data_IF_925156721254
#
_entry.id   IF_925156721254
#
_cell.length_a   1.000
_cell.length_b   1.000
_cell.length_c   1.000
_cell.angle_alpha   90.00
_cell.angle_beta   90.00
_cell.angle_gamma   90.00
#
_symmetry.space_group_name_H-M   'P 1'
#
loop_
_entity.id
_entity.type
_entity.pdbx_description
1 polymer ?
#
# COMPACT_ATOMS: atom_id res chain seq x y z
N UNK A 1 -5.09 -23.25 -32.32
CA UNK A 1 -5.35 -21.63 -31.72
C UNK A 1 -5.38 -22.02 -30.11
N UNK A 2 -5.40 -23.10 -29.38
CA UNK A 2 -5.57 -23.14 -27.79
C UNK A 2 -4.59 -23.73 -27.51
N UNK A 3 -3.15 -24.21 -28.24
CA UNK A 3 -1.88 -24.74 -27.88
C UNK A 3 -1.34 -23.25 -27.30
N UNK A 4 -0.94 -22.59 -27.58
CA UNK A 4 0.56 -21.35 -27.76
C UNK A 4 -0.49 -20.96 -26.84
N UNK A 5 -1.23 -20.67 -26.26
CA UNK A 5 -2.42 -19.76 -25.16
C UNK A 5 -1.68 -20.72 -23.63
N UNK A 6 -1.65 -21.89 -23.58
CA UNK A 6 -1.07 -22.69 -22.61
C UNK A 6 0.19 -22.70 -22.26
N UNK A 7 1.10 -22.79 -23.54
CA UNK A 7 2.60 -22.61 -23.83
C UNK A 7 3.04 -21.63 -23.19
N UNK A 8 2.20 -20.10 -23.32
CA UNK A 8 2.68 -19.47 -22.75
C UNK A 8 2.45 -18.17 -21.67
N UNK A 9 1.08 -19.34 -20.90
CA UNK A 9 0.66 -19.40 -19.85
C UNK A 9 1.93 -20.04 -19.07
N UNK A 10 2.05 -20.83 -19.37
CA UNK A 10 3.53 -21.89 -18.79
C UNK A 10 4.66 -21.33 -18.57
N UNK A 11 5.40 -20.48 -19.85
CA UNK A 11 6.44 -19.51 -19.81
C UNK A 11 6.38 -18.55 -18.51
N UNK A 12 5.14 -17.86 -18.32
CA UNK A 12 4.62 -16.90 -17.64
C UNK A 12 5.02 -17.27 -16.30
N UNK A 13 4.13 -18.31 -16.33
CA UNK A 13 4.38 -18.84 -15.13
C UNK A 13 5.59 -19.73 -14.60
N UNK A 14 6.27 -20.15 -15.35
CA UNK A 14 8.18 -20.58 -15.07
C UNK A 14 8.75 -19.08 -14.64
N UNK A 15 8.30 -18.20 -15.76
CA UNK A 15 9.30 -16.62 -15.31
C UNK A 15 8.46 -16.06 -13.79
N UNK A 16 7.14 -16.38 -13.42
CA UNK A 16 6.96 -16.12 -12.24
C UNK A 16 7.36 -16.63 -10.83
N UNK A 17 7.64 -18.09 -11.29
CA UNK A 17 8.40 -18.74 -9.95
C UNK A 17 10.04 -18.82 -10.18
N UNK A 18 10.30 -18.05 -11.43
CA UNK A 18 12.05 -18.12 -11.49
C UNK A 18 12.42 -16.60 -10.62
N UNK A 19 11.09 -15.93 -10.72
CA UNK A 19 10.90 -14.63 -10.06
C UNK A 19 11.20 -14.64 -8.70
N UNK A 20 10.61 -16.10 -8.20
CA UNK A 20 10.08 -16.84 -6.64
C UNK A 20 11.47 -17.51 -5.99
N UNK A 21 12.37 -18.22 -7.03
CA UNK A 21 13.28 -18.97 -6.91
C UNK A 21 14.67 -18.91 -6.18
N UNK A 22 14.44 -18.58 -4.90
CA UNK A 22 15.41 -18.67 -4.27
C UNK A 22 16.53 -17.19 -3.44
N UNK A 23 16.50 -17.52 -2.27
CA UNK A 23 17.48 -15.91 -1.91
C UNK A 23 18.63 -16.26 -2.72
N UNK A 24 18.87 -15.70 -3.36
CA UNK A 24 20.40 -15.55 -4.00
C UNK A 24 21.38 -15.14 -2.67
N UNK A 25 22.70 -15.97 -2.41
CA UNK A 25 23.44 -15.99 -1.33
C UNK A 25 24.65 -14.74 -2.00
N UNK A 26 24.18 -13.57 -2.44
CA UNK A 26 25.09 -12.38 -1.87
C UNK A 26 23.92 -11.14 -3.19
N UNK A 27 23.49 -10.55 -1.93
CA UNK A 27 23.53 -9.34 -2.70
C UNK A 27 24.35 -8.20 -2.82
N UNK A 28 24.57 -8.23 -3.58
CA UNK A 28 25.91 -7.07 -4.20
C UNK A 28 25.61 -5.82 -2.91
N UNK A 29 26.94 -5.76 -2.37
CA UNK A 29 26.90 -4.99 -1.64
C UNK A 29 26.91 -3.18 -1.74
N UNK A 30 27.08 -3.03 -3.02
CA UNK A 30 26.35 -1.58 -3.63
C UNK A 30 24.89 -1.92 -3.75
N UNK A 31 23.97 -2.79 -3.45
CA UNK A 31 22.74 -2.40 -4.16
C UNK A 31 21.80 -2.17 -3.22
N UNK A 32 22.71 -2.93 -1.34
CA UNK A 32 21.99 -2.89 -0.43
C UNK A 32 22.93 -1.07 0.25
N UNK A 33 24.05 -0.89 -0.51
CA UNK A 33 24.23 0.54 0.00
C UNK A 33 23.24 1.13 -0.15
N UNK A 34 23.01 1.14 -1.16
CA UNK A 34 21.40 2.28 -1.62
C UNK A 34 19.93 2.01 -1.46
N UNK A 35 19.80 0.93 -1.04
CA UNK A 35 18.35 0.88 -0.26
C UNK A 35 19.14 1.06 1.28
N UNK A 36 19.77 1.42 2.05
CA UNK A 36 19.99 1.61 3.17
C UNK A 36 19.82 3.36 2.86
N UNK A 37 20.49 3.84 2.78
CA UNK A 37 20.55 5.33 1.91
C UNK A 37 19.20 5.50 1.45
N UNK A 38 18.33 5.19 0.73
CA UNK A 38 17.36 5.48 0.47
C UNK A 38 16.05 5.23 1.66
N UNK A 39 16.07 3.93 2.52
CA UNK A 39 15.57 4.24 3.81
C UNK A 39 15.55 5.61 4.69
N UNK A 40 17.04 5.61 5.07
CA UNK A 40 17.44 6.98 5.87
C UNK A 40 16.47 7.54 5.18
N UNK A 41 16.48 8.11 3.94
CA UNK A 41 16.12 9.30 3.56
C UNK A 41 14.63 9.35 4.04
N UNK A 42 13.80 7.93 3.41
CA UNK A 42 12.18 8.38 3.38
C UNK A 42 11.75 7.70 5.12
N UNK A 43 12.48 7.51 5.72
CA UNK A 43 12.60 7.98 7.46
C UNK A 43 12.53 9.10 7.63
N UNK A 44 13.66 9.71 7.34
CA UNK A 44 13.87 10.85 7.71
C UNK A 44 12.59 11.97 7.03
N UNK A 45 12.14 11.87 6.04
CA UNK A 45 11.01 12.85 5.18
C UNK A 45 9.94 12.18 5.91
N UNK A 46 9.50 10.98 6.16
CA UNK A 46 7.94 10.72 6.96
C UNK A 46 8.03 10.99 8.12
N UNK A 47 9.10 11.33 8.70
CA UNK A 47 9.47 11.77 9.78
C UNK A 47 8.84 13.82 10.51
N UNK A 48 9.61 14.06 9.25
CA UNK A 48 9.59 15.64 9.15
C UNK A 48 7.92 15.93 8.31
N UNK A 49 7.46 15.10 7.73
CA UNK A 49 6.01 15.36 7.06
C UNK A 49 5.42 14.96 8.40
N UNK A 50 5.21 13.92 8.88
CA UNK A 50 4.33 14.11 10.35
C UNK A 50 4.96 15.53 11.08
N UNK A 51 5.97 15.57 11.63
CA UNK A 51 6.00 17.22 12.66
C UNK A 51 5.05 18.18 12.14
N UNK A 52 5.58 18.08 11.06
CA UNK A 52 4.47 19.51 10.25
C UNK A 52 3.18 18.82 9.66
N UNK A 53 2.51 17.60 9.63
CA UNK A 53 1.18 17.53 9.68
C UNK A 53 0.17 18.52 9.66
N UNK A 54 0.35 18.86 11.00
CA UNK A 54 -0.93 19.57 10.98
C UNK A 54 -0.80 21.30 11.04
N UNK A 55 0.23 21.64 10.84
CA UNK A 55 0.68 22.87 9.97
C UNK A 55 0.43 23.05 8.97
N UNK A 56 0.63 22.03 7.82
CA UNK A 56 0.04 21.87 6.64
C UNK A 56 -1.26 21.21 6.67
N UNK A 57 -2.10 21.08 7.21
CA UNK A 57 -3.39 20.53 7.70
C UNK A 57 -4.08 21.39 7.31
N UNK A 58 -3.88 22.53 8.13
CA UNK A 58 -4.51 24.21 8.50
C UNK A 58 -4.73 24.63 7.33
N UNK A 59 -3.55 25.11 6.23
CA UNK A 59 -3.52 25.53 4.91
C UNK A 59 -3.82 24.51 3.67
N UNK A 60 -3.45 23.54 3.65
CA UNK A 60 -4.42 22.82 2.66
C UNK A 60 -4.31 21.21 2.91
N UNK A 61 -5.63 21.14 3.19
CA UNK A 61 -6.00 19.63 3.77
C UNK A 61 -6.12 18.35 3.46
N UNK A 62 -5.56 18.27 1.90
CA UNK A 62 -5.27 17.31 1.04
C UNK A 62 -3.83 17.10 0.67
N UNK A 63 -2.62 18.31 1.14
CA UNK A 63 -1.39 18.29 1.11
C UNK A 63 -1.00 17.48 1.80
N UNK A 64 -1.05 17.67 2.78
CA UNK A 64 -0.70 16.94 4.57
C UNK A 64 -0.75 15.63 3.91
N UNK A 65 -1.91 14.54 3.89
CA UNK A 65 -2.10 13.39 3.78
C UNK A 65 -1.19 12.84 2.19
N UNK A 66 -1.48 13.63 0.96
CA UNK A 66 -0.86 13.30 -0.07
C UNK A 66 0.56 12.88 0.37
N UNK A 67 1.31 13.83 0.93
CA UNK A 67 2.62 14.21 1.45
C UNK A 67 2.88 12.66 2.15
N UNK A 68 2.15 12.67 3.52
CA UNK A 68 2.65 11.56 4.53
C UNK A 68 2.20 10.16 3.88
N UNK A 69 1.08 9.60 3.07
CA UNK A 69 0.41 8.80 1.96
C UNK A 69 1.91 8.46 1.10
N UNK A 70 2.21 9.06 0.93
CA UNK A 70 3.79 9.05 -0.58
C UNK A 70 4.65 8.82 0.51
N UNK A 71 5.09 9.29 0.86
CA UNK A 71 6.39 8.74 1.89
C UNK A 71 6.76 8.08 2.68
N UNK A 72 5.38 7.79 3.33
CA UNK A 72 5.15 6.24 3.93
C UNK A 72 4.64 4.73 2.87
N UNK A 73 4.30 5.23 2.32
CA UNK A 73 4.09 4.07 0.36
C UNK A 73 5.38 3.81 0.19
N UNK A 74 6.52 5.09 0.00
CA UNK A 74 8.09 4.79 -0.60
C UNK A 74 8.53 3.81 0.86
N UNK A 75 8.59 4.29 1.77
CA UNK A 75 8.90 3.67 3.07
C UNK A 75 9.31 1.95 2.80
N UNK A 76 7.30 1.75 2.71
CA UNK A 76 6.91 0.75 2.99
C UNK A 76 7.64 -0.31 1.76
N UNK A 77 7.42 -0.02 0.44
CA UNK A 77 8.11 -0.12 -0.40
C UNK A 77 9.77 -0.44 -0.65
N UNK A 78 10.44 0.42 -0.18
CA UNK A 78 11.62 0.17 0.08
C UNK A 78 11.96 -0.88 1.18
N UNK A 79 11.41 -0.80 2.32
CA UNK A 79 11.68 -1.60 3.21
C UNK A 79 11.04 -3.41 2.49
N UNK A 80 10.35 -2.97 1.61
CA UNK A 80 9.81 -4.88 1.27
C UNK A 80 11.11 -4.93 0.17
N UNK A 81 11.46 -3.84 -0.40
CA UNK A 81 12.44 -4.45 -1.65
C UNK A 81 14.08 -4.34 -0.49
N UNK A 82 14.29 -4.25 0.64
CA UNK A 82 15.21 -4.38 1.43
C UNK A 82 15.06 -6.08 2.05
N UNK A 83 14.32 -6.21 2.11
CA UNK A 83 14.16 -7.86 2.53
C UNK A 83 14.43 -8.69 1.10
N UNK A 84 13.94 -7.83 0.28
CA UNK A 84 14.29 -9.20 -0.97
C UNK A 84 15.49 -8.70 -1.41
N UNK A 85 16.25 -7.53 -0.79
CA UNK A 85 17.75 -7.53 -1.57
C UNK A 85 17.72 -7.18 -3.06
N UNK A 86 16.72 -6.58 -3.74
CA UNK A 86 16.41 -5.80 -5.27
C UNK A 86 15.90 -4.45 -5.01
N UNK A 87 16.49 -3.41 -5.68
CA UNK A 87 16.02 -2.16 -5.91
C UNK A 87 15.97 -2.46 -6.94
N UNK A 88 14.55 -1.48 -7.31
CA UNK A 88 13.80 -1.68 -8.32
C UNK A 88 13.45 0.32 -8.12
N UNK A 89 13.54 1.59 -8.77
CA UNK A 89 13.48 2.73 -8.25
C UNK A 89 11.72 2.85 -9.22
N UNK A 90 11.61 2.27 -10.20
CA UNK A 90 10.11 2.96 -10.88
C UNK A 90 9.39 1.29 -9.97
N UNK A 91 9.54 0.98 -9.25
CA UNK A 91 8.43 0.21 -7.83
C UNK A 91 8.19 1.47 -6.80
N UNK A 92 9.04 1.73 -6.92
CA UNK A 92 9.16 2.96 -5.73
C UNK A 92 8.49 4.17 -6.19
N UNK A 93 8.31 4.76 -7.29
CA UNK A 93 7.75 5.79 -7.55
C UNK A 93 6.23 5.15 -7.75
N UNK A 94 5.84 4.04 -8.05
CA UNK A 94 4.48 3.39 -8.32
C UNK A 94 3.85 3.99 -6.59
N UNK A 95 4.56 3.21 -5.73
CA UNK A 95 4.15 3.15 -4.77
C UNK A 95 3.95 5.13 -4.06
N UNK A 96 4.76 5.71 -4.57
CA UNK A 96 5.05 7.20 -4.23
C UNK A 96 3.28 7.79 -4.95
N UNK A 97 3.12 7.35 -5.96
CA UNK A 97 1.60 7.76 -6.73
C UNK A 97 0.44 6.99 -5.83
N UNK A 98 0.99 6.08 -5.66
CA UNK A 98 -0.20 4.89 -4.97
C UNK A 98 -0.17 6.18 -3.56
N UNK A 99 0.35 6.08 -2.74
CA UNK A 99 0.67 6.56 -1.38
C UNK A 99 0.20 8.40 -1.53
N UNK A 100 0.74 8.71 -2.40
CA UNK A 100 -1.14 10.57 -3.05
C UNK A 100 -2.06 10.20 -3.36
N UNK A 101 -2.91 8.94 -4.05
CA UNK A 101 -3.83 8.74 -4.01
C UNK A 101 -4.59 8.50 -3.11
N UNK A 102 -3.55 7.48 -2.21
CA UNK A 102 -4.82 6.69 -1.37
C UNK A 102 -4.67 7.81 0.17
N UNK A 103 -3.80 8.57 0.31
CA UNK A 103 -3.77 9.61 1.15
C UNK A 103 -5.04 10.58 0.80
N UNK A 104 -5.19 11.13 -0.33
CA UNK A 104 -6.49 11.79 -0.34
C UNK A 104 -7.53 10.94 -0.04
N UNK A 105 -7.46 9.90 -0.61
CA UNK A 105 -8.97 9.30 -0.56
C UNK A 105 -9.43 8.59 0.46
N UNK A 106 -7.67 8.49 1.81
CA UNK A 106 -8.21 8.10 3.17
C UNK A 106 -8.47 9.18 3.89
N UNK A 107 -8.26 10.14 3.71
CA UNK A 107 -8.85 11.33 4.91
C UNK A 107 -10.17 11.72 4.49
N UNK A 108 -10.52 11.93 3.00
CA UNK A 108 -11.83 12.04 2.86
C UNK A 108 -12.80 10.97 2.70
N UNK A 109 -12.30 9.38 2.96
CA UNK A 109 -12.85 8.33 3.25
C UNK A 109 -13.70 8.36 4.80
N UNK A 110 -12.73 8.64 5.61
CA UNK A 110 -12.72 8.92 7.22
C UNK A 110 -13.58 9.95 7.41
N UNK A 111 -13.61 11.24 6.74
CA UNK A 111 -14.22 12.77 7.22
C UNK A 111 -15.77 11.70 6.80
N UNK A 112 -16.01 11.31 5.80
CA UNK A 112 -17.19 10.85 5.48
C UNK A 112 -17.97 9.86 6.24
N UNK A 113 -17.14 8.73 6.61
CA UNK A 113 -17.41 8.06 7.89
C UNK A 113 -17.93 8.63 8.90
N UNK A 114 -17.01 9.82 9.53
CA UNK A 114 -17.12 10.07 11.14
C UNK A 114 -18.40 11.10 10.79
N UNK A 115 -19.05 12.02 9.96
CA UNK A 115 -19.68 12.94 9.81
C UNK A 115 -20.93 11.91 9.76
N UNK A 116 -21.42 11.19 8.52
CA UNK A 116 -22.59 10.61 8.52
C UNK A 116 -23.52 9.47 8.99
N UNK A 117 -22.37 8.63 9.91
CA UNK A 117 -22.51 7.60 10.30
C UNK A 117 -22.02 7.74 12.19
N UNK A 118 -23.09 7.65 13.01
CA UNK A 118 -22.99 7.81 14.61
C UNK A 118 -23.02 6.60 15.12
N UNK A 119 -23.35 5.83 14.80
CA UNK A 119 -23.06 4.57 15.02
C UNK A 119 -22.05 3.75 15.13
N UNK A 120 -20.82 3.37 16.05
CA UNK A 120 -19.21 2.64 15.98
C UNK A 120 -19.55 1.28 14.57
N UNK A 121 -20.83 0.45 15.23
CA UNK A 121 -20.96 -0.75 14.22
C UNK A 121 -21.19 -0.45 12.44
N UNK A 122 -22.02 0.86 12.49
CA UNK A 122 -22.22 1.29 11.08
C UNK A 122 -21.04 1.55 10.42
N UNK A 123 -20.50 2.39 11.15
CA UNK A 123 -18.68 2.88 10.75
C UNK A 123 -18.07 1.70 10.04
N UNK A 124 -18.01 1.09 10.98
CA UNK A 124 -16.97 -0.45 10.87
C UNK A 124 -17.29 -1.26 9.67
N UNK A 125 -18.81 -1.38 9.58
CA UNK A 125 -19.62 -2.00 8.37
C UNK A 125 -19.41 -1.37 7.15
N UNK A 126 -19.88 0.28 7.21
CA UNK A 126 -19.15 0.83 5.71
C UNK A 126 -17.99 1.04 4.99
N UNK A 127 -16.95 0.97 6.36
CA UNK A 127 -15.66 1.11 5.56
C UNK A 127 -15.60 -0.11 5.66
N UNK A 128 -16.24 -1.75 5.78
CA UNK A 128 -15.41 -3.04 5.22
C UNK A 128 -15.84 -3.16 4.40
N UNK A 129 -17.82 -3.09 3.90
CA UNK A 129 -18.32 -3.30 2.91
C UNK A 129 -18.12 -2.25 1.88
N UNK A 130 -17.83 -1.49 1.75
CA UNK A 130 -17.37 -0.13 0.51
C UNK A 130 -15.89 0.18 0.69
N UNK A 131 -15.88 0.58 1.87
CA UNK A 131 -14.11 0.95 1.90
C UNK A 131 -13.26 0.41 1.57
N UNK A 132 -13.02 -1.04 2.09
CA UNK A 132 -11.93 -1.73 2.00
C UNK A 132 -12.00 -2.40 0.70
N UNK A 133 -12.98 -2.81 -0.20
CA UNK A 133 -13.41 -2.96 -1.51
C UNK A 133 -12.81 -2.13 -2.57
N UNK A 134 -13.16 -0.89 -2.29
CA UNK A 134 -12.93 0.00 -3.19
C UNK A 134 -11.49 0.59 -2.88
N UNK A 135 -10.84 0.60 -1.87
CA UNK A 135 -9.42 1.06 -1.98
C UNK A 135 -8.67 -0.47 -2.99
N UNK A 136 -8.78 -1.46 -2.37
CA UNK A 136 -7.98 -2.23 -3.07
C UNK A 136 -8.58 -2.87 -4.44
N UNK A 137 -9.90 -2.04 -4.81
CA UNK A 137 -9.83 -2.06 -5.96
C UNK A 137 -9.14 -1.18 -7.19
N UNK A 138 -9.09 -0.14 -6.75
CA UNK A 138 -8.44 1.09 -7.09
C UNK A 138 -6.73 0.88 -6.83
N UNK A 139 -6.15 0.31 -5.88
CA UNK A 139 -5.14 -0.32 -6.26
C UNK A 139 -4.35 -1.15 -7.14
N UNK A 140 -5.37 -2.37 -7.32
CA UNK A 140 -5.39 -3.27 -8.30
C UNK A 140 -5.64 -2.94 -9.79
N UNK A 141 -5.58 -1.79 -9.80
CA UNK A 141 -6.80 -1.22 -10.92
C UNK A 141 -4.85 -0.31 -11.53
N UNK A 142 -4.70 0.61 -10.51
CA UNK A 142 -3.33 1.20 -10.32
C UNK A 142 -2.13 0.58 -10.83
N UNK A 143 -2.30 -0.82 -10.12
CA UNK A 143 -0.93 -1.57 -10.33
C UNK A 143 -1.27 -2.31 -11.96
N UNK A 144 -2.56 -2.90 -12.24
CA UNK A 144 -2.53 -3.15 -13.55
C UNK A 144 -2.05 -2.58 -15.10
N UNK A 145 -2.52 -1.13 -14.66
CA UNK A 145 -2.45 -0.06 -15.80
C UNK A 145 -0.56 0.39 -15.87
N UNK A 146 0.08 0.26 -14.59
CA UNK A 146 1.04 0.44 -14.51
C UNK A 146 2.32 -0.40 -14.95
N UNK A 147 1.69 -1.99 -14.77
CA UNK A 147 2.79 -2.75 -15.09
C UNK A 147 2.27 -3.03 -16.44
N UNK A 148 1.19 -3.54 -17.13
CA UNK A 148 0.62 -4.60 -18.31
C UNK A 148 0.35 -3.19 -19.24
N UNK A 149 -0.81 -2.02 -18.34
CA UNK A 149 -1.45 -1.33 -19.75
C UNK A 149 -2.98 -1.79 -19.43
N UNK A 150 -2.93 -3.03 -19.30
CA UNK A 150 -4.56 -3.50 -19.07
C UNK A 150 -5.18 -3.99 -17.84
N UNK A 151 -6.12 -4.57 -18.06
CA UNK A 151 -6.89 -5.26 -16.61
C UNK A 151 -7.20 -6.61 -17.44
N UNK A 152 -6.21 -7.60 -16.60
CA UNK A 152 -6.32 -8.86 -17.05
C UNK A 152 -7.08 -9.72 -15.97
N UNK A 153 -7.35 -11.49 -16.47
CA UNK A 153 -7.47 -12.17 -15.16
C UNK A 153 -6.52 -12.20 -14.07
N UNK A 154 -5.47 -11.90 -14.20
CA UNK A 154 -4.41 -12.09 -13.06
C UNK A 154 -4.44 -10.80 -12.45
N UNK A 155 -5.03 -9.55 -12.60
CA UNK A 155 -5.52 -8.55 -12.17
C UNK A 155 -6.58 -8.86 -11.09
N UNK A 156 -7.89 -9.65 -11.55
CA UNK A 156 -8.85 -9.97 -10.47
C UNK A 156 -8.71 -10.98 -9.53
N UNK A 157 -7.42 -12.03 -10.07
CA UNK A 157 -7.17 -12.78 -8.98
C UNK A 157 -6.19 -12.28 -7.49
N UNK A 158 -5.17 -11.14 -8.21
CA UNK A 158 -4.45 -10.52 -7.09
C UNK A 158 -5.81 -9.49 -6.28
N UNK A 159 -6.74 -9.02 -6.64
CA UNK A 159 -7.69 -8.20 -6.29
C UNK A 159 -8.29 -9.08 -5.28
N UNK A 160 -9.13 -10.22 -5.49
CA UNK A 160 -9.54 -10.50 -4.44
C UNK A 160 -8.84 -12.02 -3.44
N UNK A 161 -7.48 -12.20 -3.68
CA UNK A 161 -6.55 -12.69 -3.18
C UNK A 161 -6.05 -11.12 -1.72
N UNK A 162 -5.48 -10.08 -2.32
CA UNK A 162 -5.31 -9.16 -1.43
C UNK A 162 -6.80 -8.82 -0.57
N UNK A 163 -8.33 -8.78 -1.03
CA UNK A 163 -8.98 -8.41 -0.49
C UNK A 163 -9.82 -9.54 0.83
N UNK A 164 -8.93 -10.46 0.62
CA UNK A 164 -8.73 -11.77 1.48
C UNK A 164 -8.19 -11.23 3.14
N UNK A 165 -7.09 -11.43 2.21
CA UNK A 165 -6.17 -10.92 3.53
C UNK A 165 -6.82 -9.36 3.99
N UNK A 166 -6.94 -8.59 3.47
CA UNK A 166 -7.13 -7.26 3.71
C UNK A 166 -8.76 -7.23 5.16
N UNK A 167 -9.62 -8.53 4.61
CA UNK A 167 -10.68 -8.79 5.79
C UNK A 167 -10.22 -9.37 7.32
N UNK A 168 -8.51 -9.94 6.88
CA UNK A 168 -8.60 -10.26 8.53
C UNK A 168 -7.71 -8.95 8.96
N UNK A 169 -6.92 -7.88 8.84
CA UNK A 169 -6.29 -7.10 9.41
C UNK A 169 -7.13 -5.91 9.33
N UNK A 170 -7.90 -5.42 8.56
CA UNK A 170 -8.74 -4.11 8.41
C UNK A 170 -9.73 -4.26 9.40
N UNK A 171 -10.62 -5.13 9.86
CA UNK A 171 -11.50 -4.85 10.39
C UNK A 171 -11.11 -4.62 12.11
N UNK A 172 -9.81 -5.45 12.16
CA UNK A 172 -9.28 -4.68 13.56
C UNK A 172 -8.68 -3.09 13.65
N UNK A 173 -8.34 -3.09 13.05
CA UNK A 173 -7.68 -1.52 12.75
C UNK A 173 -8.94 -0.39 12.48
N UNK A 174 -9.96 -0.98 12.07
CA UNK A 174 -11.05 0.35 12.04
C UNK A 174 -11.68 -0.07 13.41
N UNK A 175 -12.32 -0.85 14.22
CA UNK A 175 -12.64 -1.08 15.77
C UNK A 175 -11.43 0.25 15.95
N UNK A 176 -10.43 -0.35 16.48
CA UNK A 176 -9.49 0.14 17.20
C UNK A 176 -9.21 1.81 16.73
N UNK A 177 -9.47 2.21 15.70
CA UNK A 177 -9.22 3.74 15.13
C UNK A 177 -10.29 4.37 15.61
N UNK A 178 -11.59 3.74 15.28
CA UNK A 178 -12.67 4.81 15.57
C UNK A 178 -13.16 4.57 17.14
N UNK A 179 -12.64 3.86 17.96
CA UNK A 179 -12.81 3.76 19.31
C UNK A 179 -12.04 4.87 19.90
N UNK A 180 -10.47 4.76 19.53
CA UNK A 180 -9.17 4.86 20.90
C UNK A 180 -8.38 5.77 20.01
N UNK A 181 -8.89 6.07 18.96
CA UNK A 181 -7.58 6.99 17.86
C UNK A 181 -9.05 8.78 18.21
N UNK A 182 -8.02 9.70 18.20
CA UNK A 182 -8.58 10.69 18.06
C UNK A 182 -8.15 11.11 16.54
N UNK A 183 -10.07 11.55 16.31
CA UNK A 183 -10.12 11.77 14.62
C UNK A 183 -8.75 12.70 14.13
N UNK A 184 -7.84 13.51 14.35
CA UNK A 184 -6.53 14.04 14.06
C UNK A 184 -5.71 12.99 12.98
N UNK A 185 -5.53 12.44 14.58
CA UNK A 185 -4.66 11.03 14.05
C UNK A 185 -5.00 9.71 13.70
N UNK A 186 -6.63 9.02 13.20
CA UNK A 186 -6.78 8.15 12.30
C UNK A 186 -6.43 7.95 11.08
N UNK A 187 -5.69 9.14 10.44
CA UNK A 187 -5.24 9.28 9.08
C UNK A 187 -3.60 8.84 9.40
N UNK A 188 -2.76 9.61 9.86
CA UNK A 188 -1.40 8.81 10.33
C UNK A 188 -0.98 7.86 10.77
N UNK A 189 -2.83 6.82 11.63
CA UNK A 189 -2.29 5.83 12.52
C UNK A 189 -2.85 4.86 11.25
N UNK A 190 -3.14 5.51 10.20
CA UNK A 190 -3.55 4.70 8.90
C UNK A 190 -2.42 4.35 8.25
N UNK A 191 -1.73 5.38 8.02
CA UNK A 191 -0.58 5.22 7.22
C UNK A 191 0.64 4.24 7.77
N UNK A 192 0.64 4.12 9.31
CA UNK A 192 1.67 3.44 10.37
C UNK A 192 0.68 2.15 9.60
N UNK A 193 -0.49 1.70 9.91
CA UNK A 193 -1.16 0.72 9.31
C UNK A 193 -1.04 -0.09 8.33
N UNK A 194 -0.86 0.88 7.13
CA UNK A 194 -0.47 0.32 6.38
C UNK A 194 0.81 -0.30 5.94
N UNK A 195 1.74 0.76 6.30
CA UNK A 195 3.08 0.10 6.48
C UNK A 195 3.57 -1.12 7.27
N UNK A 196 2.89 -1.12 8.23
CA UNK A 196 2.94 -2.94 8.87
C UNK A 196 2.31 -3.84 8.22
N UNK A 197 1.17 -3.61 7.06
CA UNK A 197 0.50 -4.45 6.45
C UNK A 197 1.54 -4.84 5.12
N UNK A 198 1.94 -3.85 4.45
CA UNK A 198 3.10 -3.73 3.67
C UNK A 198 3.88 -4.93 3.60
N UNK A 199 4.71 -4.72 5.19
CA UNK A 199 5.75 -5.69 5.70
C UNK A 199 4.60 -7.24 6.17
N UNK A 200 4.21 -7.49 6.39
CA UNK A 200 3.23 -8.57 6.62
C UNK A 200 3.01 -9.18 4.50
N UNK A 201 2.32 -8.92 3.95
CA UNK A 201 2.16 -8.92 3.00
C UNK A 201 3.52 -9.50 2.14
N UNK A 202 4.97 -8.64 2.49
CA UNK A 202 6.15 -9.32 1.72
C UNK A 202 6.71 -10.47 2.19
N UNK A 203 6.29 -10.87 3.41
CA UNK A 203 6.44 -12.11 4.35
C UNK A 203 5.11 -13.22 3.34
N UNK A 204 4.26 -13.19 2.83
CA UNK A 204 2.94 -13.79 2.95
C UNK A 204 3.13 -14.09 1.27
N UNK A 205 3.87 -13.49 0.59
CA UNK A 205 3.92 -13.41 -1.07
C UNK A 205 4.98 -13.41 -1.51
#
# INVERSE_FOLDING_TARGET
>A
MHNNDIVEAEKIKEMVDLEKSVPSKHVPHHATRKLVTALILEVVISILVYYKYDSMGERQPLIAPALLGASTAALAQSFSQYQRGKFNLQRVFKFIVWGIINGVFTVLWVEVLIVNFNSLAYRVMVDQLVGTPAFQLVFSLINAFWNTGEVSISTRQSFFKALKYSYFYWPFFSISSFLFIPKSMIFPANCLANLIWNIILSKLV
#
